data_IF_708205836975
#
_entry.id   IF_708205836975
#
_cell.length_a   1.000
_cell.length_b   1.000
_cell.length_c   1.000
_cell.angle_alpha   90.00
_cell.angle_beta   90.00
_cell.angle_gamma   90.00
#
_symmetry.space_group_name_H-M   'P 1'
#
loop_
_entity.id
_entity.type
_entity.pdbx_description
1 polymer ?
#
# COMPACT_ATOMS: atom_id res chain seq x y z
N UNK A 1 30.66 5.82 -5.62
CA UNK A 1 30.14 5.18 -4.88
C UNK A 1 28.99 5.54 -4.02
N UNK A 2 27.78 4.76 -4.08
CA UNK A 2 26.63 4.93 -3.20
C UNK A 2 26.85 4.46 -2.05
N UNK A 3 27.05 5.52 -1.11
CA UNK A 3 27.04 5.08 0.24
C UNK A 3 25.94 4.56 0.74
N UNK A 4 26.14 3.15 0.99
CA UNK A 4 24.58 2.53 1.49
C UNK A 4 24.53 3.26 2.79
N UNK A 5 22.41 3.91 2.28
CA UNK A 5 22.24 3.94 3.63
C UNK A 5 22.15 3.37 5.52
N UNK A 6 22.84 3.19 6.26
CA UNK A 6 22.53 2.40 7.21
C UNK A 6 20.99 2.06 7.64
N UNK A 7 21.21 0.73 7.95
CA UNK A 7 20.10 0.05 7.82
C UNK A 7 19.49 0.03 9.43
N UNK A 8 18.42 0.87 10.19
CA UNK A 8 17.97 0.95 11.52
C UNK A 8 17.46 -0.68 11.48
N UNK A 9 18.14 -0.81 13.01
CA UNK A 9 17.49 -2.56 13.34
C UNK A 9 16.31 -2.72 13.64
N UNK A 10 15.27 -1.28 14.51
CA UNK A 10 14.35 -1.64 14.33
C UNK A 10 13.05 -0.27 13.89
N UNK A 11 12.21 -0.29 13.02
CA UNK A 11 11.76 0.88 12.93
C UNK A 11 10.21 0.91 13.53
N UNK A 12 9.53 2.04 13.43
CA UNK A 12 7.88 2.05 13.61
C UNK A 12 7.55 2.58 12.56
N UNK A 13 6.39 1.72 11.71
CA UNK A 13 5.84 1.59 10.65
C UNK A 13 4.50 2.08 11.11
N UNK A 14 3.54 2.67 10.40
CA UNK A 14 1.86 2.88 10.51
C UNK A 14 1.36 2.23 8.98
N UNK A 15 -0.15 2.29 9.33
CA UNK A 15 -0.48 1.70 7.80
C UNK A 15 -2.40 2.44 8.59
N UNK A 16 -1.89 3.71 7.64
CA UNK A 16 -3.80 4.15 7.83
C UNK A 16 -4.93 4.23 7.32
N UNK A 17 -5.97 3.85 7.78
CA UNK A 17 -7.05 3.38 7.03
C UNK A 17 -7.94 5.05 7.02
N UNK A 18 -8.48 4.62 5.92
CA UNK A 18 -9.64 5.72 5.30
C UNK A 18 -10.97 5.38 5.01
N UNK A 19 -11.80 6.44 5.02
CA UNK A 19 -13.15 6.59 4.01
C UNK A 19 -13.32 7.25 3.07
N UNK A 20 -12.41 7.13 1.70
CA UNK A 20 -12.27 8.32 0.80
C UNK A 20 -13.73 8.71 0.39
N UNK A 21 -13.61 10.01 -0.07
CA UNK A 21 -14.81 9.99 -1.11
C UNK A 21 -14.56 10.92 -2.03
N UNK A 22 -15.64 11.31 -2.67
CA UNK A 22 -15.67 11.77 -4.48
C UNK A 22 -14.63 13.20 -4.32
N UNK A 23 -14.18 14.09 -3.45
CA UNK A 23 -13.40 15.06 -2.62
C UNK A 23 -12.47 15.26 -2.82
N UNK A 24 -11.24 15.06 -3.69
CA UNK A 24 -9.53 15.17 -3.88
C UNK A 24 -9.23 16.08 -2.37
N UNK A 25 -9.57 17.16 -2.74
CA UNK A 25 -8.64 18.06 -1.47
C UNK A 25 -9.43 17.62 0.02
N UNK A 26 -10.47 16.84 0.57
CA UNK A 26 -11.17 16.61 1.33
C UNK A 26 -11.09 15.24 2.00
N UNK A 27 -10.43 14.38 1.01
CA UNK A 27 -9.55 13.10 1.33
C UNK A 27 -7.90 13.64 1.47
N UNK A 28 -7.34 14.58 0.67
CA UNK A 28 -5.90 15.24 1.48
C UNK A 28 -6.04 15.66 2.64
N UNK A 29 -6.99 16.30 2.88
CA UNK A 29 -7.01 17.14 4.51
C UNK A 29 -7.07 15.78 5.58
N UNK A 30 -7.93 14.61 4.98
CA UNK A 30 -7.92 13.79 6.04
C UNK A 30 -6.75 12.59 5.77
N UNK A 31 -6.14 12.65 5.04
CA UNK A 31 -4.76 11.64 5.22
C UNK A 31 -3.51 12.81 5.87
N UNK A 32 -3.79 14.15 5.54
CA UNK A 32 -2.67 15.11 6.05
C UNK A 32 -3.07 14.70 7.74
N UNK A 33 -4.24 14.70 8.05
CA UNK A 33 -4.39 14.32 9.69
C UNK A 33 -3.95 13.32 9.92
N UNK A 34 -4.35 12.10 9.76
CA UNK A 34 -4.20 10.68 9.78
C UNK A 34 -2.40 10.81 9.81
N UNK A 35 -1.92 11.29 8.63
CA UNK A 35 -0.06 11.29 9.02
C UNK A 35 0.87 11.59 10.35
N UNK A 36 -0.27 12.92 9.80
CA UNK A 36 0.38 14.14 11.56
C UNK A 36 -0.16 12.77 12.93
N UNK A 37 -1.14 11.74 13.37
CA UNK A 37 -1.28 11.34 13.94
C UNK A 37 0.06 10.05 14.01
N UNK A 38 0.01 9.36 12.93
CA UNK A 38 1.11 8.57 13.03
C UNK A 38 2.25 9.05 13.26
N UNK A 39 2.87 10.62 12.77
CA UNK A 39 3.82 11.28 13.19
C UNK A 39 4.07 11.07 14.43
N UNK A 40 3.40 11.88 14.93
CA UNK A 40 3.15 11.65 16.71
C UNK A 40 3.17 10.51 17.91
N UNK A 41 3.00 9.67 17.28
CA UNK A 41 2.68 7.88 17.46
C UNK A 41 4.27 7.57 17.65
N UNK A 42 5.21 8.45 16.47
CA UNK A 42 6.37 7.82 15.76
C UNK A 42 7.03 7.10 14.75
N UNK A 43 5.58 7.20 14.29
CA UNK A 43 6.25 6.41 12.66
C UNK A 43 7.23 7.27 11.74
N UNK A 44 8.00 6.22 11.42
CA UNK A 44 9.24 6.23 10.31
C UNK A 44 8.71 6.47 9.13
N UNK A 45 8.06 5.45 9.02
CA UNK A 45 7.09 5.01 7.19
C UNK A 45 5.91 4.96 7.54
N UNK A 46 5.19 5.27 7.22
CA UNK A 46 3.82 5.79 6.87
C UNK A 46 2.95 5.25 5.54
N UNK A 47 2.13 4.22 5.13
CA UNK A 47 1.32 3.85 4.35
C UNK A 47 -0.01 4.49 4.33
N UNK A 48 -0.38 4.69 2.98
CA UNK A 48 -1.57 5.53 2.81
C UNK A 48 -2.40 4.05 1.97
N UNK A 49 -3.92 3.86 1.80
CA UNK A 49 -4.52 3.20 1.49
C UNK A 49 -4.73 3.20 -0.09
N UNK A 50 -5.10 1.39 -0.82
CA UNK A 50 -5.39 2.20 -2.29
C UNK A 50 -6.88 3.35 -2.51
N UNK A 51 -6.83 4.29 -3.43
CA UNK A 51 -7.48 5.10 -4.04
C UNK A 51 -7.74 6.54 -2.60
N UNK A 52 -6.13 6.57 -1.73
CA UNK A 52 -6.61 7.56 -0.74
C UNK A 52 -7.19 8.83 -1.47
N UNK A 53 -6.62 9.45 -2.30
CA UNK A 53 -7.25 10.20 -2.89
C UNK A 53 -8.28 10.70 -3.56
N UNK A 54 -8.88 9.77 -4.35
CA UNK A 54 -10.19 9.68 -4.82
C UNK A 54 -10.76 8.40 -4.67
N UNK A 55 -11.89 8.60 -3.94
CA UNK A 55 -12.89 7.25 -4.56
C UNK A 55 -13.79 7.89 -4.59
N UNK A 56 -14.37 7.98 -6.25
CA UNK A 56 -15.04 8.87 -6.73
C UNK A 56 -16.45 8.10 -6.90
N UNK A 57 -17.97 8.55 -6.93
CA UNK A 57 -19.10 8.37 -7.44
C UNK A 57 -19.35 7.31 -8.82
N UNK A 58 -18.82 7.76 -9.88
CA UNK A 58 -18.47 6.61 -11.09
C UNK A 58 -16.93 6.76 -11.03
N UNK A 59 -16.90 5.08 -11.62
CA UNK A 59 -15.53 4.62 -12.15
C UNK A 59 -14.80 5.51 -12.90
N UNK A 60 -14.94 6.61 -13.65
CA UNK A 60 -14.57 7.19 -14.45
C UNK A 60 -13.70 8.63 -13.86
N UNK A 61 -15.14 8.82 -12.50
CA UNK A 61 -14.14 10.29 -11.56
C UNK A 61 -12.32 10.42 -11.44
N UNK A 62 -12.03 8.87 -11.75
CA UNK A 62 -10.60 9.22 -11.05
C UNK A 62 -9.57 9.46 -12.63
N UNK A 63 -10.16 9.33 -13.56
CA UNK A 63 -9.50 9.61 -15.10
C UNK A 63 -9.52 11.48 -15.19
N UNK A 64 -10.63 11.81 -14.61
CA UNK A 64 -11.03 13.53 -14.57
C UNK A 64 -9.92 14.05 -13.70
N UNK A 65 -9.04 13.31 -12.83
CA UNK A 65 -8.29 14.05 -11.67
C UNK A 65 -6.96 13.48 -11.69
N UNK A 66 -6.53 12.47 -12.93
CA UNK A 66 -5.70 12.17 -13.12
C UNK A 66 -4.43 13.53 -13.37
N UNK A 67 -3.09 12.60 -12.87
CA UNK A 67 -2.15 13.58 -12.60
C UNK A 67 -1.00 13.19 -13.76
N UNK A 68 -0.19 14.17 -14.08
CA UNK A 68 0.96 13.76 -14.90
C UNK A 68 2.42 13.32 -13.79
N UNK A 69 2.99 12.43 -14.38
CA UNK A 69 4.21 12.03 -13.26
C UNK A 69 4.99 13.47 -12.73
N UNK A 70 5.44 13.60 -11.63
CA UNK A 70 5.77 14.35 -11.15
C UNK A 70 4.67 15.85 -11.42
N UNK A 71 3.74 15.97 -11.53
CA UNK A 71 2.77 17.24 -11.34
C UNK A 71 1.48 16.93 -10.70
N UNK A 72 1.17 17.74 -9.83
CA UNK A 72 -0.66 17.71 -9.98
C UNK A 72 -0.50 17.48 -8.10
N UNK A 73 -1.43 17.97 -7.44
CA UNK A 73 -2.11 18.36 -5.84
C UNK A 73 -1.62 17.28 -5.24
N UNK A 74 -2.28 15.62 -5.52
CA UNK A 74 -1.84 14.61 -4.95
C UNK A 74 -0.25 14.36 -4.77
N UNK A 75 0.37 14.51 -6.29
CA UNK A 75 2.23 14.06 -5.17
C UNK A 75 2.48 15.66 -5.01
N UNK A 76 2.12 16.41 -4.70
CA UNK A 76 2.46 17.90 -4.10
C UNK A 76 2.35 17.57 -2.61
N UNK A 77 1.06 17.40 -2.10
CA UNK A 77 0.96 16.62 -0.87
C UNK A 77 1.72 15.62 -0.28
N UNK A 78 1.99 14.14 -0.99
CA UNK A 78 2.75 13.30 -1.09
C UNK A 78 4.11 13.98 -0.50
N UNK A 79 4.38 14.48 -1.49
CA UNK A 79 5.74 15.10 -0.85
C UNK A 79 6.09 16.26 0.21
N UNK A 80 5.37 17.59 0.20
CA UNK A 80 5.13 18.20 1.32
C UNK A 80 4.67 17.34 2.49
N UNK A 81 3.84 16.31 2.85
CA UNK A 81 3.69 15.91 3.82
C UNK A 81 4.97 14.96 4.74
N UNK A 82 5.59 14.03 3.74
CA UNK A 82 6.77 13.71 3.95
C UNK A 82 7.91 14.36 4.54
N UNK A 83 8.20 15.41 3.87
CA UNK A 83 9.24 16.65 4.11
C UNK A 83 9.02 17.58 5.26
N UNK A 84 7.47 17.93 5.36
CA UNK A 84 6.75 18.29 6.69
C UNK A 84 6.98 17.68 8.18
N UNK A 85 6.97 15.85 7.94
CA UNK A 85 7.07 15.14 8.89
C UNK A 85 8.45 14.75 9.38
N UNK A 86 9.03 14.96 7.86
CA UNK A 86 10.57 13.87 8.08
C UNK A 86 10.04 12.42 7.88
N UNK A 87 8.89 12.07 7.38
CA UNK A 87 8.57 10.88 6.93
C UNK A 87 9.06 10.10 5.89
N UNK A 88 8.99 8.65 5.56
CA UNK A 88 8.96 8.12 4.27
C UNK A 88 7.34 7.89 3.99
N UNK A 89 6.83 8.25 2.81
CA UNK A 89 5.36 7.97 2.85
C UNK A 89 5.19 6.99 1.55
N UNK A 90 4.74 5.74 2.14
CA UNK A 90 4.36 5.02 1.20
C UNK A 90 2.68 5.44 0.67
N UNK A 91 2.29 6.40 -1.11
CA UNK A 91 1.40 6.89 -1.10
C UNK A 91 -0.15 6.17 -1.52
N UNK A 92 0.15 4.98 -1.01
CA UNK A 92 -1.17 4.50 -1.26
C UNK A 92 -1.23 4.28 -2.86
N UNK A 93 -2.60 4.53 -3.64
CA UNK A 93 -2.35 4.80 -5.03
C UNK A 93 -2.98 6.20 -5.27
N UNK A 94 -2.22 6.72 -6.14
CA UNK A 94 -2.90 7.91 -7.01
C UNK A 94 -3.28 7.49 -8.51
N UNK A 95 -4.18 8.27 -9.43
CA UNK A 95 -4.37 8.03 -10.43
C UNK A 95 -3.75 8.89 -11.28
N UNK A 96 -2.31 8.22 -12.31
CA UNK A 96 -1.78 8.86 -13.25
C UNK A 96 -2.03 8.74 -14.38
N UNK A 97 -1.77 9.82 -15.12
CA UNK A 97 -1.87 9.66 -16.71
C UNK A 97 -1.34 8.32 -17.20
N UNK A 98 -2.01 7.68 -18.02
CA UNK A 98 -2.10 6.28 -18.76
C UNK A 98 -1.52 6.27 -20.19
N UNK A 99 -1.47 5.26 -21.10
CA UNK A 99 -1.50 5.67 -22.40
C UNK A 99 -2.74 5.84 -23.23
N UNK A 100 -3.80 5.24 -22.70
CA UNK A 100 -5.02 5.19 -23.38
C UNK A 100 -5.91 6.44 -22.57
N UNK A 101 -6.01 7.84 -23.12
CA UNK A 101 -6.81 8.47 -22.64
C UNK A 101 -7.78 8.91 -21.79
N UNK A 102 -8.48 7.38 -22.00
CA UNK A 102 -9.53 6.95 -21.40
C UNK A 102 -9.72 6.34 -20.18
N UNK A 103 -8.09 6.15 -19.65
CA UNK A 103 -7.51 5.40 -18.57
C UNK A 103 -6.56 6.24 -17.62
N UNK A 104 -6.06 5.84 -16.55
CA UNK A 104 -5.35 6.04 -15.47
C UNK A 104 -4.50 4.40 -15.57
N UNK A 105 -2.97 5.07 -14.50
CA UNK A 105 -2.50 3.92 -14.12
C UNK A 105 -2.58 4.38 -12.61
N UNK A 106 -2.83 3.25 -11.89
CA UNK A 106 -2.99 3.14 -10.58
C UNK A 106 -1.86 2.62 -9.80
N UNK A 107 -1.22 3.97 -9.43
CA UNK A 107 0.18 4.14 -9.39
C UNK A 107 0.29 4.11 -7.82
N UNK A 108 1.02 3.66 -6.73
CA UNK A 108 1.65 3.67 -5.45
C UNK A 108 3.31 4.20 -6.00
N UNK A 109 3.25 5.77 -5.45
CA UNK A 109 4.35 6.46 -5.22
C UNK A 109 5.37 6.65 -3.75
N UNK A 110 6.29 6.37 -3.86
CA UNK A 110 7.13 6.23 -2.52
C UNK A 110 8.12 7.68 -2.55
N UNK A 111 7.56 8.23 -1.30
CA UNK A 111 8.70 9.31 -0.62
C UNK A 111 9.53 9.72 0.23
N UNK A 112 10.56 9.76 -0.38
CA UNK A 112 11.59 9.68 1.24
C UNK A 112 11.17 11.03 2.00
N UNK A 113 12.03 11.00 3.46
CA UNK A 113 11.30 12.41 4.43
C UNK A 113 12.07 13.32 4.02
N UNK A 114 12.39 13.45 2.36
CA UNK A 114 13.22 14.85 2.22
C UNK A 114 12.07 15.49 1.34
N UNK A 115 11.25 14.01 0.60
CA UNK A 115 9.91 14.59 0.10
C UNK A 115 10.36 14.56 -1.19
N UNK A 116 11.53 13.52 -1.54
CA UNK A 116 12.03 13.30 -2.87
C UNK A 116 11.30 12.36 -3.38
N UNK A 117 10.45 12.00 -4.58
CA UNK A 117 9.71 10.69 -5.00
C UNK A 117 10.93 9.86 -5.28
N UNK A 118 11.28 8.54 -5.14
CA UNK A 118 11.86 7.36 -4.69
C UNK A 118 11.70 5.91 -5.21
N UNK A 119 10.32 5.88 -5.64
CA UNK A 119 9.91 4.81 -6.55
C UNK A 119 8.57 5.10 -7.10
N UNK A 120 8.04 4.42 -7.95
CA UNK A 120 6.24 4.49 -8.56
C UNK A 120 6.31 2.85 -8.84
N UNK A 121 4.80 2.39 -8.25
CA UNK A 121 4.82 0.94 -9.14
C UNK A 121 3.40 1.29 -9.59
N UNK A 122 3.14 0.51 -10.43
CA UNK A 122 1.69 0.64 -11.34
C UNK A 122 0.96 -0.64 -11.29
N UNK A 123 -0.40 -1.08 -10.42
CA UNK A 123 -1.10 -1.89 -10.27
C UNK A 123 -0.65 -2.96 -11.38
N UNK A 124 -0.37 -4.28 -11.26
CA UNK A 124 -0.30 -5.02 -12.37
C UNK A 124 -1.55 -5.64 -12.15
N UNK A 125 -2.41 -6.47 -11.47
CA UNK A 125 -3.50 -6.94 -11.27
C UNK A 125 -4.97 -6.36 -11.07
N UNK A 126 -5.49 -6.24 -12.14
CA UNK A 126 -7.05 -5.72 -12.77
C UNK A 126 -7.98 -6.17 -11.31
N UNK A 127 -8.59 -5.50 -10.95
CA UNK A 127 -9.58 -6.53 -10.12
C UNK A 127 -10.46 -6.37 -10.72
N UNK A 128 -11.45 -7.89 -11.51
CA UNK A 128 -12.43 -7.71 -12.17
C UNK A 128 -13.56 -8.98 -10.71
N UNK A 129 -14.68 -9.08 -10.42
CA UNK A 129 -15.46 -9.42 -10.00
C UNK A 129 -17.15 -9.52 -10.24
N UNK A 130 -17.30 -10.92 -9.85
CA UNK A 130 -18.79 -10.54 -9.96
C UNK A 130 -19.89 -11.63 -9.33
N UNK A 131 -20.56 -11.33 -8.48
CA UNK A 131 -21.48 -12.23 -7.30
C UNK A 131 -22.79 -11.64 -7.34
N UNK A 132 -23.78 -12.43 -7.53
CA UNK A 132 -24.88 -11.16 -7.37
C UNK A 132 -24.93 -10.36 -8.56
N UNK A 133 -25.56 -8.87 -7.78
CA UNK A 133 -25.77 -7.53 -8.91
C UNK A 133 -24.03 -6.86 -8.02
N UNK A 134 -23.84 -7.13 -7.25
CA UNK A 134 -21.93 -7.05 -6.97
C UNK A 134 -21.05 -7.38 -8.11
N UNK A 135 -20.77 -6.02 -9.20
CA UNK A 135 -19.63 -6.33 -10.14
C UNK A 135 -18.87 -5.16 -10.14
N UNK A 136 -17.51 -5.48 -10.45
CA UNK A 136 -16.20 -4.69 -10.10
C UNK A 136 -15.69 -5.15 -12.01
N UNK A 137 -15.19 -4.10 -12.67
CA UNK A 137 -14.14 -4.28 -13.78
C UNK A 137 -13.31 -3.28 -14.45
N UNK A 138 -12.18 -3.60 -13.18
CA UNK A 138 -11.23 -2.07 -13.13
C UNK A 138 -10.76 -2.02 -14.45
N UNK A 139 -10.46 -2.62 -15.36
CA UNK A 139 -9.58 -2.90 -16.34
C UNK A 139 -10.48 -1.84 -17.44
N UNK A 140 -11.64 -1.45 -17.24
CA UNK A 140 -12.34 -0.60 -18.23
C UNK A 140 -11.93 1.05 -18.14
N UNK A 141 -10.97 1.33 -16.86
CA UNK A 141 -10.68 2.29 -16.43
C UNK A 141 -9.07 3.04 -16.05
N UNK A 142 -8.52 1.87 -15.93
CA UNK A 142 -7.00 1.34 -15.49
C UNK A 142 -6.82 0.48 -16.83
N UNK A 143 -4.87 1.21 -16.70
CA UNK A 143 -4.23 0.31 -17.90
C UNK A 143 -2.76 -0.16 -16.77
N UNK A 144 -3.07 -1.69 -16.60
CA UNK A 144 -2.29 -2.41 -15.88
C UNK A 144 -0.61 -1.98 -16.01
N UNK A 145 0.41 -2.08 -15.22
CA UNK A 145 1.24 -2.42 -15.06
C UNK A 145 1.93 -3.76 -15.51
N UNK A 146 3.47 -3.70 -15.36
CA UNK A 146 4.22 -4.78 -16.20
C UNK A 146 5.21 -5.22 -15.36
N UNK A 147 6.01 -4.41 -14.17
CA UNK A 147 6.72 -4.48 -13.53
C UNK A 147 6.67 -4.50 -12.16
N UNK A 148 7.50 -5.70 -11.17
CA UNK A 148 7.83 -5.55 -10.02
C UNK A 148 8.88 -4.66 -9.39
N UNK A 149 8.32 -3.54 -8.28
CA UNK A 149 8.90 -2.83 -7.96
C UNK A 149 9.49 -3.20 -6.33
N UNK A 150 11.01 -2.95 -6.55
CA UNK A 150 11.07 -2.81 -4.95
C UNK A 150 11.96 -1.54 -4.75
N UNK A 151 12.44 -1.34 -2.95
CA UNK A 151 12.88 0.00 -3.10
C UNK A 151 13.97 0.16 -2.04
N UNK A 152 14.77 0.38 -1.89
CA UNK A 152 15.86 0.26 -0.61
C UNK A 152 15.00 1.70 0.67
N UNK A 153 15.21 1.01 1.44
CA UNK A 153 15.11 2.43 2.62
C UNK A 153 15.99 2.29 4.15
N UNK A 154 16.05 3.27 5.02
CA UNK A 154 16.17 2.87 6.27
C UNK A 154 16.13 1.96 6.64
N UNK A 155 14.92 1.01 6.58
CA UNK A 155 13.99 0.65 7.21
C UNK A 155 14.22 -1.33 6.93
N UNK A 156 14.66 -1.31 5.65
CA UNK A 156 14.74 -2.60 4.83
C UNK A 156 14.24 -1.87 3.55
N UNK A 157 14.02 -3.94 3.02
CA UNK A 157 13.72 -3.57 1.55
C UNK A 157 12.18 -3.39 1.12
N UNK A 158 11.48 -2.62 0.96
CA UNK A 158 9.91 -2.61 0.25
C UNK A 158 9.73 -3.15 -0.84
N UNK A 159 8.74 -3.86 -0.72
CA UNK A 159 7.74 -4.59 -2.15
C UNK A 159 7.01 -4.10 -1.92
N UNK A 160 6.44 -3.50 -3.47
CA UNK A 160 5.46 -2.65 -4.14
C UNK A 160 4.77 -3.57 -4.22
N UNK A 161 3.12 -3.44 -3.59
CA UNK A 161 1.59 -4.28 -4.73
C UNK A 161 0.45 -3.10 -4.20
N UNK A 162 -0.50 -3.46 -4.91
CA UNK A 162 -1.61 -2.47 -4.64
C UNK A 162 -2.90 -3.38 -4.67
N UNK A 163 -3.27 -3.85 -3.60
CA UNK A 163 -5.11 -4.51 -3.57
C UNK A 163 -4.97 -5.66 -4.15
N UNK A 164 -5.71 -5.76 -5.35
CA UNK A 164 -5.59 -7.34 -6.15
C UNK A 164 -4.14 -8.03 -6.31
N UNK A 165 -3.13 -7.58 -5.75
CA UNK A 165 -1.85 -7.97 -6.51
C UNK A 165 -1.81 -9.17 -5.29
N UNK A 166 -2.71 -9.09 -3.87
CA UNK A 166 -2.24 -9.92 -2.86
C UNK A 166 -2.87 -11.50 -3.44
N UNK A 167 -3.87 -11.39 -4.08
CA UNK A 167 -3.92 -13.09 -5.00
C UNK A 167 -2.65 -13.61 -5.68
N UNK A 168 -2.00 -13.04 -6.10
CA UNK A 168 -1.17 -13.54 -7.10
C UNK A 168 0.33 -13.36 -6.46
N UNK A 169 0.54 -14.91 -5.79
CA UNK A 169 1.80 -14.92 -5.16
C UNK A 169 3.44 -14.59 -5.62
N UNK A 170 3.06 -14.68 -7.21
CA UNK A 170 3.97 -14.90 -8.18
C UNK A 170 4.82 -13.45 -8.04
N UNK A 171 4.16 -12.09 -8.08
CA UNK A 171 4.33 -10.93 -7.95
C UNK A 171 5.58 -10.62 -6.27
N UNK A 172 4.77 -11.10 -5.09
CA UNK A 172 5.72 -11.12 -4.75
C UNK A 172 6.85 -12.27 -4.32
N UNK A 173 7.26 -13.17 -5.02
CA UNK A 173 8.21 -14.00 -5.06
C UNK A 173 9.37 -13.14 -6.07
N UNK A 174 8.88 -12.90 -7.57
CA UNK A 174 9.33 -12.06 -8.12
C UNK A 174 10.63 -10.66 -7.56
N UNK A 175 9.62 -10.25 -6.70
CA UNK A 175 10.26 -9.65 -5.62
C UNK A 175 11.55 -10.29 -4.52
N UNK A 176 12.88 -9.79 -5.16
CA UNK A 176 13.63 -11.05 -4.08
C UNK A 176 14.09 -9.86 -3.13
N UNK A 177 14.39 -10.66 -1.93
CA UNK A 177 15.28 -10.43 -0.63
C UNK A 177 14.23 -9.09 -0.34
N UNK A 178 12.60 -9.06 -0.14
CA UNK A 178 11.82 -8.04 0.52
C UNK A 178 11.88 -8.20 2.00
N UNK A 179 12.22 -7.25 2.69
CA UNK A 179 11.79 -7.12 4.11
C UNK A 179 10.73 -6.77 4.88
N UNK A 180 9.68 -5.90 4.15
CA UNK A 180 8.44 -4.65 4.09
C UNK A 180 7.59 -5.50 3.08
N UNK A 181 6.65 -6.03 3.03
CA UNK A 181 6.04 -6.06 1.61
C UNK A 181 4.46 -5.04 2.00
N UNK A 182 4.21 -4.16 1.14
CA UNK A 182 3.25 -2.83 1.28
C UNK A 182 2.13 -3.38 0.58
N UNK A 183 0.75 -3.47 0.73
CA UNK A 183 -0.39 -3.10 0.39
C UNK A 183 -1.49 -2.90 0.46
N UNK A 184 -1.03 -1.79 -0.07
CA UNK A 184 -2.25 -0.26 -0.14
C UNK A 184 -3.82 -1.25 -0.84
N UNK A 185 -4.87 -0.73 -0.10
CA UNK A 185 -6.28 -1.94 -0.72
C UNK A 185 -7.52 -0.83 -0.54
N UNK A 186 -8.38 -1.64 -1.10
CA UNK A 186 -9.80 -1.00 -1.15
C UNK A 186 -10.74 -2.29 -1.28
N UNK A 187 -10.13 -3.60 -0.76
CA UNK A 187 -10.96 -4.40 -0.77
C UNK A 187 -12.50 -4.44 -0.68
N UNK A 188 -13.41 -5.40 -1.15
CA UNK A 188 -14.77 -5.27 -1.00
C UNK A 188 -14.75 -5.78 0.13
N UNK A 189 -16.20 -5.74 0.77
CA UNK A 189 -16.76 -6.11 2.15
C UNK A 189 -16.58 -7.74 2.01
N UNK A 190 -17.32 -8.14 0.99
CA UNK A 190 -17.84 -9.51 0.52
C UNK A 190 -16.57 -10.16 0.52
N UNK A 191 -14.97 -9.84 0.12
CA UNK A 191 -14.13 -10.52 -0.38
C UNK A 191 -13.15 -10.81 0.39
N UNK A 192 -13.47 -9.50 1.53
CA UNK A 192 -12.07 -8.88 2.31
C UNK A 192 -12.69 -10.06 3.56
N UNK A 193 -13.93 -10.29 3.93
CA UNK A 193 -14.78 -10.95 4.86
C UNK A 193 -14.02 -12.36 5.08
N UNK A 194 -14.07 -13.32 3.83
CA UNK A 194 -13.53 -14.12 3.33
C UNK A 194 -11.77 -14.15 3.47
N UNK A 195 -10.99 -13.60 2.72
CA UNK A 195 -9.57 -13.68 2.39
C UNK A 195 -9.16 -12.85 2.69
N UNK A 196 -9.06 -11.54 3.20
CA UNK A 196 -8.22 -10.68 3.39
C UNK A 196 -6.91 -11.31 4.40
N UNK A 197 -7.21 -11.14 5.63
CA UNK A 197 -6.03 -11.50 6.88
C UNK A 197 -5.59 -12.88 6.35
N UNK A 198 -5.98 -13.77 5.90
CA UNK A 198 -5.49 -14.80 5.45
C UNK A 198 -4.74 -14.68 4.33
N UNK A 199 -4.77 -14.19 3.22
CA UNK A 199 -3.81 -13.64 2.30
C UNK A 199 -2.67 -13.22 2.84
N UNK A 200 -2.91 -11.91 3.77
CA UNK A 200 -1.98 -11.10 4.42
C UNK A 200 -1.16 -12.11 4.90
N UNK A 201 -1.37 -12.46 5.87
CA UNK A 201 -0.73 -13.71 6.93
C UNK A 201 0.19 -14.78 6.29
N UNK A 202 -0.25 -15.18 5.10
CA UNK A 202 0.50 -16.14 4.03
C UNK A 202 0.92 -15.19 3.29
N UNK A 203 1.25 -14.27 2.98
CA UNK A 203 2.36 -13.36 2.39
C UNK A 203 3.14 -13.04 3.23
N UNK A 204 3.06 -12.64 4.40
CA UNK A 204 4.21 -12.36 5.54
C UNK A 204 4.94 -14.00 5.84
N UNK A 205 3.99 -14.88 5.68
CA UNK A 205 4.79 -16.48 6.55
C UNK A 205 5.49 -17.03 4.87
N UNK A 206 5.26 -16.82 4.07
CA UNK A 206 5.79 -17.44 2.82
C UNK A 206 7.18 -16.66 2.12
N UNK A 207 6.98 -15.39 2.62
CA UNK A 207 7.99 -14.30 2.11
C UNK A 207 9.21 -14.46 3.45
N UNK A 208 8.97 -14.51 4.56
CA UNK A 208 9.58 -14.30 5.92
C UNK A 208 9.86 -13.13 5.83
N UNK A 209 9.28 -12.11 5.72
CA UNK A 209 8.72 -10.35 5.87
C UNK A 209 7.34 -10.19 6.45
N UNK A 210 7.47 -8.77 6.86
CA UNK A 210 6.36 -7.95 7.10
C UNK A 210 5.63 -7.58 6.66
N UNK A 211 4.01 -7.48 6.75
CA UNK A 211 3.58 -6.77 5.36
C UNK A 211 3.04 -5.65 6.10
N UNK A 212 2.78 -4.74 5.35
CA UNK A 212 1.82 -3.50 6.12
C UNK A 212 1.10 -3.12 4.74
N UNK A 213 -0.31 -3.58 5.70
CA UNK A 213 -1.34 -3.25 4.56
C UNK A 213 -2.70 -2.39 4.92
N UNK A 214 -2.39 -1.00 4.89
CA UNK A 214 -3.28 -0.12 4.48
C UNK A 214 -4.39 0.21 3.75
N UNK A 215 -5.29 -0.18 4.54
CA UNK A 215 -7.25 -0.35 3.55
C UNK A 215 -8.05 0.91 3.45
N UNK A 216 -8.96 0.82 2.44
CA UNK A 216 -10.57 1.29 2.73
C UNK A 216 -11.31 0.91 3.42
N UNK A 217 -11.55 0.83 4.80
CA UNK A 217 -12.98 1.12 5.51
C UNK A 217 -13.71 1.46 5.87
N UNK A 218 -14.91 1.31 5.35
CA UNK A 218 -16.37 1.45 5.45
C UNK A 218 -17.11 1.90 4.65
N UNK A 219 -18.68 2.71 4.28
CA UNK A 219 -19.54 2.72 3.78
C UNK A 219 -18.93 3.94 3.10
N UNK A 220 -18.94 4.20 1.33
CA UNK A 220 -18.25 5.08 0.18
C UNK A 220 -19.60 5.57 0.25
N UNK A 221 -18.90 7.05 -0.17
CA UNK A 221 -20.37 8.22 -0.64
C UNK A 221 -21.10 7.54 -2.66
N UNK A 222 -20.15 7.03 -2.95
CA UNK A 222 -21.07 5.78 -3.99
C UNK A 222 -21.83 4.38 -3.60
N UNK A 223 -22.02 4.21 -2.21
CA UNK A 223 -22.85 3.20 -1.63
C UNK A 223 -22.32 1.77 -2.10
N UNK A 224 -20.53 1.94 -2.25
CA UNK A 224 -19.64 0.43 -1.74
C UNK A 224 -19.48 0.69 -0.44
N UNK A 225 -19.18 -0.90 0.03
CA UNK A 225 -18.40 -0.92 1.31
C UNK A 225 -17.22 -1.34 0.95
N UNK A 226 -16.22 -0.85 1.57
CA UNK A 226 -14.56 -1.40 1.76
C UNK A 226 -14.50 -2.44 3.01
N UNK A 227 -13.42 -3.30 3.27
CA UNK A 227 -14.09 -4.18 4.26
C UNK A 227 -12.93 -3.27 5.26
N UNK A 228 -12.34 -2.60 5.38
CA UNK A 228 -11.34 -2.05 6.29
C UNK A 228 -10.15 -2.86 6.57
N UNK A 229 -9.95 -3.35 8.31
CA UNK A 229 -9.26 -4.29 8.78
C UNK A 229 -7.72 -3.96 8.58
N UNK A 230 -7.11 -2.51 8.53
CA UNK A 230 -6.20 -2.20 8.18
C UNK A 230 -4.78 -3.18 9.20
N UNK A 231 -4.22 -3.69 8.52
CA UNK A 231 -3.32 -4.66 9.66
C UNK A 231 -1.58 -4.30 9.30
N UNK A 232 -0.88 -4.35 10.99
CA UNK A 232 0.37 -4.98 10.13
C UNK A 232 0.80 -6.43 10.95
N UNK A 233 1.60 -7.14 9.88
CA UNK A 233 2.12 -8.69 10.24
C UNK A 233 2.86 -9.07 10.35
N UNK A 234 3.84 -9.64 11.09
CA UNK A 234 5.14 -9.95 11.22
C UNK A 234 5.19 -11.10 10.51
N UNK A 235 6.70 -11.46 10.26
CA UNK A 235 7.20 -12.42 9.27
C UNK A 235 6.98 -13.90 9.58
N UNK A 236 6.48 -14.10 10.80
CA UNK A 236 5.80 -15.57 11.89
C UNK A 236 4.61 -15.84 11.19
N UNK A 237 3.95 -14.44 10.83
CA UNK A 237 1.80 -14.40 10.82
C UNK A 237 1.45 -14.09 11.60
N UNK A 238 2.16 -13.79 12.83
CA UNK A 238 1.44 -12.73 13.61
C UNK A 238 0.95 -11.02 13.67
N UNK A 239 -0.40 -10.92 13.81
CA UNK A 239 -1.15 -9.40 13.88
C UNK A 239 -0.34 -8.77 14.70
N UNK A 240 0.22 -8.32 14.49
CA UNK A 240 0.93 -7.12 15.67
C UNK A 240 -0.05 -5.53 16.17
N UNK A 241 -0.97 -5.16 15.06
CA UNK A 241 -1.94 -4.12 15.26
C UNK A 241 -2.68 -4.43 14.24
N UNK A 242 -4.29 -3.92 14.61
CA UNK A 242 -5.40 -3.89 13.59
C UNK A 242 -6.20 -2.96 13.56
N UNK A 243 -7.25 -2.11 12.42
CA UNK A 243 -8.07 -1.43 12.58
C UNK A 243 -9.13 -2.02 12.12
N UNK A 244 -10.39 -2.39 12.68
CA UNK A 244 -11.41 -3.48 11.57
C UNK A 244 -12.15 -2.50 10.69
N UNK A 245 -12.57 -1.17 10.96
CA UNK A 245 -13.55 -0.45 10.50
C UNK A 245 -13.34 1.27 10.84
N UNK A 246 -13.76 2.39 10.13
CA UNK A 246 -13.72 3.60 10.13
C UNK A 246 -11.73 4.18 9.83
N UNK A 247 -11.88 5.15 9.89
CA UNK A 247 -10.81 6.14 9.89
C UNK A 247 -9.57 6.52 10.99
N UNK A 248 -8.38 5.93 10.87
CA UNK A 248 -7.55 5.73 12.09
C UNK A 248 -6.22 5.07 11.07
N UNK A 249 -5.16 4.94 12.46
CA UNK A 249 -4.09 4.45 12.25
C UNK A 249 -3.52 3.37 12.84
N UNK A 250 -2.77 2.43 12.52
CA UNK A 250 -2.62 1.68 13.16
C UNK A 250 -0.95 1.41 12.78
N UNK A 251 -0.14 0.78 14.57
CA UNK A 251 1.19 1.41 13.99
C UNK A 251 2.01 -0.12 15.20
N UNK A 252 3.19 -0.24 14.57
CA UNK A 252 3.92 -1.39 15.22
C UNK A 252 5.63 -1.19 14.78
N UNK A 253 6.49 -1.89 15.52
CA UNK A 253 7.58 -1.78 15.13
C UNK A 253 8.12 -3.23 14.53
N UNK A 254 9.02 -3.15 13.34
CA UNK A 254 9.12 -4.06 12.46
C UNK A 254 10.75 -3.71 13.39
N UNK A 255 11.01 -5.12 13.64
CA UNK A 255 12.67 -5.58 14.02
C UNK A 255 13.21 -6.61 12.51
N UNK A 256 14.10 -5.58 12.08
CA UNK A 256 15.09 -6.23 11.14
C UNK A 256 15.90 -7.61 11.50
N UNK A 257 16.11 -7.34 12.76
CA UNK A 257 17.50 -7.94 13.39
C UNK A 257 16.50 -10.17 13.27
N UNK A 258 15.42 -9.28 13.73
CA UNK A 258 14.44 -10.78 14.24
C UNK A 258 13.95 -11.42 13.15
N UNK A 259 13.77 -10.58 12.04
CA UNK A 259 13.73 -11.30 10.77
C UNK A 259 14.63 -11.88 10.34
N UNK A 260 15.96 -11.61 9.75
CA UNK A 260 16.97 -11.96 9.49
C UNK A 260 17.46 -13.75 10.62
N UNK A 261 17.16 -13.45 11.44
CA UNK A 261 17.33 -14.50 12.69
C UNK A 261 15.89 -15.47 12.61
N UNK A 262 14.87 -15.24 11.66
CA UNK A 262 13.80 -15.88 11.43
C UNK A 262 14.15 -16.33 10.29
N UNK A 263 14.80 -16.07 9.33
CA UNK A 263 15.19 -16.38 7.25
C UNK A 263 16.16 -17.14 7.85
N UNK A 264 17.22 -17.25 9.14
CA UNK A 264 18.31 -18.50 9.28
C UNK A 264 17.61 -19.37 9.75
N UNK A 265 17.03 -19.70 10.76
CA UNK A 265 16.07 -20.41 11.66
C UNK A 265 15.12 -21.48 10.57
N UNK A 266 14.88 -20.70 9.57
CA UNK A 266 13.96 -21.46 8.99
C UNK A 266 14.33 -20.90 7.02
N UNK A 267 15.03 -20.78 6.63
CA UNK A 267 15.75 -20.78 5.51
C UNK A 267 14.92 -21.01 4.21
N UNK A 268 13.11 -20.79 4.25
CA UNK A 268 12.73 -21.64 3.14
C UNK A 268 12.35 -20.72 1.85
N UNK A 269 13.31 -19.44 1.73
CA UNK A 269 13.38 -19.00 0.32
C UNK A 269 14.61 -19.38 -0.27
N UNK A 270 15.78 -19.86 0.07
CA UNK A 270 17.04 -20.74 -0.49
C UNK A 270 16.46 -21.80 -0.74
N UNK A 271 15.59 -22.65 0.12
CA UNK A 271 15.04 -24.19 -0.15
C UNK A 271 13.52 -24.14 -1.52
N UNK A 272 14.06 -22.97 -2.22
CA UNK A 272 12.83 -22.94 -3.78
C UNK A 272 14.18 -23.96 -4.56
N UNK A 273 13.34 -24.73 -5.19
CA UNK A 273 13.61 -25.55 -6.57
C UNK A 273 13.11 -25.13 -7.62
N UNK A 274 11.79 -24.22 -7.51
CA UNK A 274 11.00 -24.12 -9.10
C UNK A 274 11.31 -22.46 -9.17
N UNK A 275 11.51 -22.10 -10.40
CA UNK A 275 11.88 -20.74 -10.96
C UNK A 275 10.23 -19.82 -10.79
#
# INVERSE_FOLDING_TARGET
MSIATPVTKTARVAAVQMVSGPSVAGNLEEAGRLIAVAAARGAQLVALPEYFAILGLKDTDKVDVREAEGDGPIQAFLSNAARLHGLWIVGGSAPLTASDPGKVRNSSLVYDATGKQVARYDKIHLFGFQMGEERYHEASTIEPGNQAVTVDTPFGRLGLSICYDLRFPELYRAMKDVDIILVPSAFTETTGRAHWETLLRARAIENLAYVLAPAQGGHHANGRETHGDSMIVDPWGVVLDRLPRGAGVVVADVDLERMHELRKCLPALSHRTMA
#
